data_IF_626998635653
#
_entry.id   IF_626998635653
#
_cell.length_a   1.000
_cell.length_b   1.000
_cell.length_c   1.000
_cell.angle_alpha   90.00
_cell.angle_beta   90.00
_cell.angle_gamma   90.00
#
_symmetry.space_group_name_H-M   'P 1'
#
loop_
_entity.id
_entity.type
_entity.pdbx_description
1 polymer ?
#
# COMPACT_ATOMS: atom_id res chain seq x y z
N UNK A 1 -18.41 15.07 -0.97
CA UNK A 1 -16.89 15.31 -1.26
C UNK A 1 -16.20 14.07 -0.65
N UNK A 2 -15.10 13.83 -0.85
CA UNK A 2 -14.39 13.13 0.01
C UNK A 2 -12.80 13.82 0.09
N UNK A 3 -11.74 13.41 0.74
CA UNK A 3 -10.83 13.57 0.39
C UNK A 3 -10.21 12.44 1.27
N UNK A 4 -8.70 12.07 0.03
CA UNK A 4 -7.59 11.11 -0.07
C UNK A 4 -6.38 12.11 -0.48
N UNK A 5 -5.05 11.56 0.35
CA UNK A 5 -3.58 11.74 -0.20
C UNK A 5 -3.41 10.87 -1.35
N UNK A 6 -2.90 12.01 -2.12
CA UNK A 6 -2.20 11.15 -3.00
C UNK A 6 -0.88 11.87 -2.61
N UNK A 7 0.82 10.69 -3.13
CA UNK A 7 2.41 10.76 -2.81
C UNK A 7 2.96 10.52 -3.66
N UNK A 8 3.31 11.56 -3.91
CA UNK A 8 4.70 12.10 -4.93
C UNK A 8 5.77 12.25 -4.46
N UNK A 9 7.02 12.99 -5.20
CA UNK A 9 8.62 13.03 -4.63
C UNK A 9 8.40 14.66 -4.47
N UNK A 10 9.50 15.07 -4.12
CA UNK A 10 9.41 16.39 -4.07
C UNK A 10 10.78 16.83 -3.20
N UNK A 11 12.25 17.05 -4.26
CA UNK A 11 13.21 17.21 -3.36
C UNK A 11 14.06 16.06 -2.83
N UNK A 12 13.98 15.07 -3.65
CA UNK A 12 14.65 13.94 -3.31
C UNK A 12 13.35 13.14 -1.94
N UNK A 13 12.14 13.58 -1.46
CA UNK A 13 11.63 12.86 -0.56
C UNK A 13 10.27 12.86 -0.91
N UNK A 14 9.57 12.03 -0.42
CA UNK A 14 7.86 11.49 -0.90
C UNK A 14 7.61 12.40 0.30
N UNK A 15 6.48 12.94 -0.54
CA UNK A 15 5.26 13.72 0.40
C UNK A 15 4.22 13.26 -0.37
N UNK A 16 3.18 14.28 0.94
CA UNK A 16 1.60 13.67 0.80
C UNK A 16 0.94 15.20 0.47
N UNK A 17 0.21 15.09 -0.45
CA UNK A 17 -0.97 16.40 -0.07
C UNK A 17 -2.33 15.39 -0.55
N UNK A 18 -3.57 16.71 0.16
CA UNK A 18 -4.81 15.66 0.54
C UNK A 18 -5.21 16.74 -0.96
N UNK A 19 -6.15 15.93 -1.61
CA UNK A 19 -7.22 16.38 -2.27
C UNK A 19 -8.82 15.81 -2.29
N UNK A 20 -9.40 16.74 -2.65
CA UNK A 20 -10.76 16.92 -2.72
C UNK A 20 -11.35 16.35 -3.96
N UNK A 21 -12.40 15.24 -3.81
CA UNK A 21 -13.13 15.01 -4.75
C UNK A 21 -14.68 14.01 -4.54
N UNK A 22 -14.88 14.09 -5.82
CA UNK A 22 -16.04 13.52 -5.84
C UNK A 22 -16.26 12.17 -5.54
N UNK A 23 -16.69 11.40 -4.20
CA UNK A 23 -17.29 9.80 -3.87
C UNK A 23 -18.30 9.15 -4.49
N UNK A 24 -18.20 8.15 -5.27
CA UNK A 24 -19.19 7.82 -6.01
C UNK A 24 -19.25 6.31 -5.24
N UNK A 25 -20.39 6.22 -4.37
CA UNK A 25 -21.24 5.77 -3.37
C UNK A 25 -21.39 4.25 -4.40
N UNK A 26 -21.45 3.12 -3.57
CA UNK A 26 -21.37 1.31 -3.81
C UNK A 26 -20.10 0.86 -3.43
N UNK A 27 -20.06 -0.80 -3.70
CA UNK A 27 -19.32 -1.73 -3.87
C UNK A 27 -19.24 -1.86 -4.87
N UNK A 28 -19.72 -1.75 -6.03
CA UNK A 28 -19.62 -2.26 -7.46
C UNK A 28 -17.87 -1.75 -7.67
N UNK A 29 -17.08 -2.25 -8.80
CA UNK A 29 -15.71 -2.31 -9.34
C UNK A 29 -15.97 -0.62 -10.13
N UNK A 30 -17.31 -0.21 -10.94
CA UNK A 30 -17.55 0.87 -11.96
C UNK A 30 -17.66 1.79 -10.93
N UNK A 31 -18.06 1.95 -9.54
CA UNK A 31 -18.58 2.41 -8.78
C UNK A 31 -17.04 3.29 -7.74
N UNK A 32 -15.77 2.21 -7.80
CA UNK A 32 -14.93 2.24 -7.19
C UNK A 32 -13.96 3.27 -8.11
N UNK A 33 -13.97 2.83 -9.60
CA UNK A 33 -13.53 3.50 -10.64
C UNK A 33 -13.69 4.90 -10.73
N UNK A 34 -14.83 5.23 -10.92
CA UNK A 34 -15.76 6.48 -10.85
C UNK A 34 -15.05 7.48 -9.75
N UNK A 35 -14.34 7.00 -8.79
CA UNK A 35 -13.80 7.19 -7.61
C UNK A 35 -12.79 8.07 -7.53
N UNK A 36 -12.01 6.81 -8.38
CA UNK A 36 -10.53 6.66 -8.62
C UNK A 36 -10.11 8.16 -9.65
N UNK A 37 -11.25 8.18 -10.77
CA UNK A 37 -11.16 8.82 -11.73
C UNK A 37 -11.28 9.98 -11.15
N UNK A 38 -12.20 10.83 -10.36
CA UNK A 38 -12.36 11.67 -9.91
C UNK A 38 -11.37 12.43 -9.00
N UNK A 39 -10.26 11.58 -8.40
CA UNK A 39 -9.54 11.91 -7.73
C UNK A 39 -8.63 11.86 -8.60
N UNK A 40 -8.23 11.54 -9.63
CA UNK A 40 -7.24 11.73 -10.31
C UNK A 40 -7.46 13.01 -11.31
N UNK A 41 -8.40 13.48 -11.48
CA UNK A 41 -8.69 14.53 -12.17
C UNK A 41 -8.60 15.93 -11.50
N UNK A 42 -8.61 15.78 -10.31
CA UNK A 42 -8.74 16.52 -8.95
C UNK A 42 -6.89 17.23 -8.83
N UNK A 43 -6.53 15.76 -9.05
CA UNK A 43 -4.72 16.18 -9.07
C UNK A 43 -4.22 16.40 -10.08
N UNK A 44 -4.54 16.16 -11.54
CA UNK A 44 -4.82 16.63 -12.96
C UNK A 44 -4.74 18.09 -12.95
N UNK A 45 -5.80 18.70 -12.75
CA UNK A 45 -6.52 19.87 -12.27
C UNK A 45 -5.44 20.92 -11.75
N UNK A 46 -4.68 20.69 -10.69
CA UNK A 46 -3.73 21.31 -9.84
C UNK A 46 -2.38 21.25 -9.98
N UNK A 47 -1.92 19.83 -10.73
CA UNK A 47 -0.71 19.72 -11.64
C UNK A 47 -1.08 19.19 -12.98
N UNK A 48 -0.85 20.09 -14.16
CA UNK A 48 -1.03 19.86 -15.28
C UNK A 48 -0.06 18.05 -15.82
N UNK A 49 1.06 18.18 -15.60
CA UNK A 49 1.89 17.14 -15.84
C UNK A 49 1.81 15.93 -15.23
N UNK A 50 0.44 15.66 -14.26
CA UNK A 50 0.85 14.84 -13.20
C UNK A 50 0.13 14.03 -14.07
N UNK A 51 0.63 12.66 -13.52
CA UNK A 51 0.49 10.99 -14.16
C UNK A 51 0.18 10.13 -12.79
N UNK A 52 -1.18 10.37 -11.99
CA UNK A 52 -1.36 9.48 -11.42
C UNK A 52 -1.29 7.84 -11.26
N UNK A 53 -1.03 7.26 -10.64
CA UNK A 53 -1.20 5.51 -10.60
C UNK A 53 -2.35 5.42 -9.29
N UNK A 54 -3.08 5.01 -9.61
CA UNK A 54 -3.69 3.86 -8.50
C UNK A 54 -2.88 2.78 -7.87
N UNK A 55 -2.50 2.67 -7.11
CA UNK A 55 -2.44 1.35 -6.10
C UNK A 55 -3.63 0.87 -5.59
N UNK A 56 -4.18 -0.48 -6.18
CA UNK A 56 -4.66 -0.99 -5.90
C UNK A 56 -5.67 -2.20 -6.77
N UNK A 57 -6.63 -2.89 -6.26
CA UNK A 57 -7.27 -4.16 -7.15
C UNK A 57 -8.31 -3.68 -7.88
N UNK A 58 -8.24 -2.41 -7.26
CA UNK A 58 -10.04 -1.34 -8.24
C UNK A 58 -9.14 -0.19 -9.40
N UNK A 59 -7.64 -0.85 -9.49
CA UNK A 59 -7.18 -0.04 -10.96
C UNK A 59 -7.59 -0.35 -11.90
N UNK A 60 -7.79 0.60 -12.65
CA UNK A 60 -7.78 0.28 -14.06
C UNK A 60 -6.48 0.28 -14.82
N UNK A 61 -5.38 0.64 -14.44
CA UNK A 61 -3.77 0.29 -14.84
C UNK A 61 -3.91 -1.42 -14.23
N UNK A 62 -3.61 -1.58 -14.79
CA UNK A 62 -2.69 -3.30 -14.71
C UNK A 62 -0.97 -3.55 -13.58
N UNK A 63 -0.53 -2.16 -13.73
CA UNK A 63 0.21 -2.00 -12.95
C UNK A 63 -0.23 -1.80 -11.21
N UNK A 64 -1.30 -0.65 -11.45
CA UNK A 64 -1.56 -0.60 -9.86
C UNK A 64 -2.12 -1.71 -9.41
N UNK A 65 -2.74 -2.65 -10.05
CA UNK A 65 -3.21 -3.97 -9.70
C UNK A 65 -2.16 -4.83 -9.27
N UNK A 66 -0.74 -4.84 -10.30
CA UNK A 66 0.22 -5.64 -9.67
C UNK A 66 0.72 -5.07 -8.26
N UNK A 67 1.08 -3.91 -8.33
CA UNK A 67 1.68 -3.51 -7.04
C UNK A 67 0.54 -3.37 -5.47
N UNK A 68 -0.62 -4.08 -5.68
CA UNK A 68 -1.55 -3.77 -4.57
C UNK A 68 -0.71 -4.74 -3.55
N UNK A 69 -0.99 -4.56 -2.62
CA UNK A 69 -0.61 -5.35 -1.49
C UNK A 69 -1.37 -6.83 -1.34
N UNK A 70 -2.90 -7.18 -1.75
CA UNK A 70 -3.34 -8.18 -2.22
C UNK A 70 -2.71 -8.91 -3.40
N UNK A 71 -2.05 -8.75 -3.91
CA UNK A 71 -1.51 -9.45 -5.07
C UNK A 71 0.22 -9.75 -5.23
N UNK A 72 0.79 -8.72 -4.62
CA UNK A 72 1.97 -8.78 -4.24
C UNK A 72 2.42 -9.91 -2.98
N UNK A 73 3.40 -11.08 -4.07
CA UNK A 73 3.63 -12.31 -2.96
C UNK A 73 5.49 -11.80 -2.38
N UNK A 74 5.94 -12.38 -1.41
CA UNK A 74 6.72 -12.74 -1.19
C UNK A 74 7.51 -14.47 -0.42
N UNK A 75 7.93 -14.81 -0.90
CA UNK A 75 8.43 -15.95 -0.44
C UNK A 75 6.65 -17.06 -1.20
N UNK A 76 5.82 -16.78 -1.50
CA UNK A 76 4.83 -17.65 -1.98
C UNK A 76 3.46 -17.23 -1.13
N UNK A 77 3.74 -16.17 -0.16
CA UNK A 77 2.63 -15.62 0.22
C UNK A 77 2.34 -14.40 0.16
N UNK A 78 0.84 -14.06 0.33
CA UNK A 78 0.66 -12.26 0.02
C UNK A 78 1.15 -11.81 1.17
N UNK A 79 1.12 -10.76 0.73
CA UNK A 79 2.10 -9.49 1.77
C UNK A 79 1.15 -9.09 2.52
N UNK A 80 -0.15 -9.33 2.20
CA UNK A 80 -1.27 -8.71 3.47
C UNK A 80 -1.39 -9.86 4.47
N UNK A 81 -0.93 -10.94 4.22
CA UNK A 81 -0.45 -12.19 5.22
C UNK A 81 0.69 -11.62 5.55
N UNK A 82 1.56 -11.95 5.18
CA UNK A 82 3.01 -11.56 6.13
C UNK A 82 2.83 -10.45 7.15
N UNK A 83 2.08 -9.27 6.80
CA UNK A 83 2.09 -8.10 7.64
C UNK A 83 0.61 -8.47 8.55
N UNK A 84 0.38 -9.04 8.37
CA UNK A 84 -0.34 -9.87 9.51
C UNK A 84 -0.43 -10.78 10.47
N UNK A 85 0.33 -11.46 10.01
CA UNK A 85 0.84 -12.72 10.17
C UNK A 85 2.18 -12.38 11.70
N UNK A 86 3.18 -11.47 11.02
CA UNK A 86 4.16 -10.75 11.38
C UNK A 86 3.71 -10.07 12.81
N UNK A 87 2.76 -9.90 12.75
CA UNK A 87 2.53 -8.42 14.15
C UNK A 87 2.50 -9.50 15.43
N UNK A 88 3.26 -8.71 16.43
CA UNK A 88 3.63 -9.12 18.33
C UNK A 88 2.39 -8.22 18.94
N UNK A 89 1.85 -9.10 19.98
CA UNK A 89 1.37 -7.94 20.81
C UNK A 89 0.85 -8.49 22.22
N UNK A 90 0.83 -7.36 23.31
CA UNK A 90 1.15 -7.85 24.41
C UNK A 90 0.44 -9.26 24.80
N UNK A 91 -0.22 -9.79 24.36
CA UNK A 91 -0.66 -11.46 24.70
C UNK A 91 -0.76 -12.19 23.78
N UNK A 92 0.29 -12.04 22.25
CA UNK A 92 0.57 -12.76 21.68
C UNK A 92 0.83 -12.84 19.76
N UNK A 93 1.38 -13.43 19.45
CA UNK A 93 1.71 -13.57 18.22
C UNK A 93 3.10 -13.64 18.42
N UNK A 94 3.99 -13.50 17.19
CA UNK A 94 3.64 -13.92 15.94
C UNK A 94 2.39 -14.50 15.23
N UNK A 95 1.68 -14.94 14.21
CA UNK A 95 0.40 -15.61 13.78
C UNK A 95 1.06 -16.39 12.62
N UNK A 96 1.53 -17.27 12.71
CA UNK A 96 1.93 -17.72 11.40
C UNK A 96 0.79 -18.58 10.45
N UNK A 97 0.17 -19.31 11.32
CA UNK A 97 -1.21 -19.59 10.43
C UNK A 97 -2.06 -18.30 9.84
N UNK A 98 -1.68 -17.47 9.52
CA UNK A 98 -2.21 -16.37 9.41
C UNK A 98 -1.42 -16.63 7.61
N UNK A 99 -0.48 -17.19 7.20
CA UNK A 99 -0.16 -17.40 6.35
C UNK A 99 -0.95 -17.80 5.10
N UNK A 100 -1.76 -18.91 5.50
CA UNK A 100 -2.19 -20.01 5.06
C UNK A 100 -3.64 -19.70 4.46
N UNK A 101 -3.78 -18.13 5.08
CA UNK A 101 -5.45 -17.72 5.10
C UNK A 101 -5.70 -17.03 3.77
N UNK A 102 -7.04 -16.73 3.12
CA UNK A 102 -7.18 -15.66 2.09
C UNK A 102 -6.69 -14.60 3.01
N UNK A 103 -6.19 -13.51 1.97
CA UNK A 103 -5.75 -12.63 2.40
C UNK A 103 -7.25 -11.42 3.28
N UNK A 104 -7.99 -11.50 2.83
CA UNK A 104 -9.05 -10.69 3.83
C UNK A 104 -9.64 -11.55 5.03
N UNK A 105 -9.37 -12.62 5.19
CA UNK A 105 -9.97 -13.44 6.02
C UNK A 105 -8.57 -13.56 7.07
N UNK A 106 -7.29 -13.48 6.85
CA UNK A 106 -5.98 -13.52 7.59
C UNK A 106 -6.11 -11.89 8.57
N UNK A 107 -6.57 -10.97 7.22
CA UNK A 107 -6.55 -9.11 8.22
C UNK A 107 -7.87 -9.06 9.21
N UNK A 108 -8.90 -10.17 9.14
CA UNK A 108 -10.38 -9.54 9.80
C UNK A 108 -9.84 -10.94 11.01
N UNK A 109 -9.06 -11.48 11.17
CA UNK A 109 -8.65 -12.53 12.08
C UNK A 109 -9.14 -11.94 13.62
N UNK A 110 -10.04 -12.89 14.58
CA UNK A 110 -9.92 -12.26 15.84
C UNK A 110 -8.67 -11.71 16.91
N UNK A 111 -7.88 -12.63 17.02
CA UNK A 111 -6.77 -12.17 17.47
C UNK A 111 -5.44 -11.31 17.33
N UNK A 112 -5.94 -10.51 15.91
CA UNK A 112 -5.49 -9.24 15.56
C UNK A 112 -6.20 -8.06 16.68
N UNK A 113 -6.89 -8.15 16.87
CA UNK A 113 -8.01 -7.67 17.79
C UNK A 113 -8.01 -7.70 19.46
N UNK A 114 -8.01 -9.18 19.25
CA UNK A 114 -8.15 -9.36 21.25
C UNK A 114 -6.61 -9.74 22.01
N UNK A 115 -5.70 -9.40 21.16
CA UNK A 115 -4.42 -9.99 21.89
C UNK A 115 -3.75 -8.70 22.80
N UNK A 116 -4.46 -7.85 22.70
CA UNK A 116 -3.93 -6.27 23.77
C UNK A 116 -3.29 -5.10 22.24
N UNK A 117 -1.88 -4.52 23.00
CA UNK A 117 -1.78 -3.57 22.31
C UNK A 117 -0.47 -4.45 21.24
N UNK A 118 -0.50 -3.82 20.02
CA UNK A 118 0.89 -4.06 19.20
C UNK A 118 2.13 -3.66 19.96
N UNK A 119 2.71 -4.53 20.20
CA UNK A 119 4.25 -4.19 20.58
C UNK A 119 5.38 -4.43 19.93
N UNK A 120 5.28 -5.20 18.75
CA UNK A 120 6.73 -4.80 17.86
C UNK A 120 6.03 -6.21 16.04
N UNK A 121 6.79 -6.41 15.33
CA UNK A 121 6.70 -7.10 14.14
C UNK A 121 7.75 -8.13 14.44
N UNK A 122 7.67 -9.31 14.22
CA UNK A 122 8.62 -10.36 14.02
C UNK A 122 8.87 -11.09 12.38
N UNK A 123 9.27 -10.88 11.94
CA UNK A 123 9.56 -11.58 10.61
C UNK A 123 10.91 -12.38 10.38
N UNK A 124 11.14 -13.68 9.84
CA UNK A 124 12.60 -14.26 9.63
C UNK A 124 13.27 -14.23 10.62
N UNK A 125 12.59 -14.41 12.13
CA UNK A 125 13.59 -14.48 13.02
C UNK A 125 14.17 -13.01 13.50
N UNK A 126 13.86 -11.65 12.72
CA UNK A 126 13.88 -10.76 13.15
C UNK A 126 13.08 -9.72 13.80
N UNK A 127 13.47 -8.90 14.63
CA UNK A 127 12.30 -7.85 15.31
C UNK A 127 12.23 -6.74 14.84
N UNK A 128 11.14 -6.39 14.44
CA UNK A 128 11.57 -5.05 13.55
C UNK A 128 10.38 -4.16 14.67
N UNK A 129 10.58 -2.83 15.25
CA UNK A 129 10.53 -1.66 16.21
C UNK A 129 9.39 -1.23 15.25
N UNK A 130 8.50 -0.91 16.65
CA UNK A 130 6.91 0.38 15.91
C UNK A 130 7.57 1.72 15.32
N UNK A 131 8.38 2.21 15.58
CA UNK A 131 9.28 3.33 15.36
C UNK A 131 10.35 3.24 14.19
N UNK A 132 10.47 4.23 13.25
CA UNK A 132 8.98 4.60 12.38
C UNK A 132 7.42 3.45 12.05
N UNK A 133 6.83 3.83 12.28
CA UNK A 133 5.39 3.15 12.27
C UNK A 133 5.20 2.48 10.98
N UNK A 134 5.82 2.75 10.05
CA UNK A 134 5.53 2.18 8.57
C UNK A 134 6.98 1.15 8.28
N UNK A 135 7.93 1.19 9.24
CA UNK A 135 9.20 0.49 8.39
C UNK A 135 9.27 -1.14 8.01
N UNK A 136 8.53 -1.70 8.77
CA UNK A 136 8.30 -3.01 8.34
C UNK A 136 7.05 -3.53 7.22
N UNK A 137 6.39 -2.55 7.26
CA UNK A 137 5.07 -2.79 5.73
C UNK A 137 6.28 -2.23 4.64
N UNK A 138 6.68 -1.02 4.99
CA UNK A 138 7.59 -0.50 3.69
C UNK A 138 8.96 -1.57 2.97
N UNK A 139 9.38 -2.23 3.82
CA UNK A 139 10.36 -3.43 3.83
C UNK A 139 9.58 -4.52 3.31
N UNK A 140 9.12 -5.43 3.86
CA UNK A 140 8.20 -6.14 3.17
C UNK A 140 7.42 -5.80 1.43
N UNK A 141 7.41 -4.29 1.73
CA UNK A 141 6.08 -4.19 0.37
C UNK A 141 7.49 -4.46 -0.60
N UNK A 142 8.61 -3.58 -0.55
CA UNK A 142 9.82 -3.42 -1.04
C UNK A 142 10.26 -4.71 -1.66
N UNK A 143 10.57 -6.09 -0.71
CA UNK A 143 10.81 -6.82 -0.87
C UNK A 143 9.98 -7.52 -1.85
N UNK A 144 8.76 -7.74 -1.66
CA UNK A 144 7.47 -8.69 -2.26
C UNK A 144 7.55 -7.95 -3.58
N UNK A 145 7.75 -6.58 -4.07
CA UNK A 145 7.61 -5.86 -5.41
C UNK A 145 8.82 -6.64 -6.16
N UNK A 146 9.86 -6.78 -5.29
CA UNK A 146 11.66 -6.92 -5.95
C UNK A 146 10.98 -8.84 -6.60
N UNK A 147 10.37 -9.39 -5.93
CA UNK A 147 10.48 -10.93 -6.11
C UNK A 147 9.39 -11.05 -6.82
N UNK A 148 7.94 -10.34 -7.56
CA UNK A 148 6.70 -10.34 -8.17
C UNK A 148 6.98 -9.97 -9.42
N UNK A 149 7.77 -8.50 -9.44
CA UNK A 149 7.94 -7.85 -10.96
C UNK A 149 8.98 -8.17 -11.56
N UNK A 150 9.23 -7.83 -12.75
CA UNK A 150 10.12 -8.07 -13.78
C UNK A 150 11.04 -6.81 -13.63
N UNK A 151 12.42 -6.78 -13.87
CA UNK A 151 13.33 -5.40 -13.98
C UNK A 151 12.34 -4.25 -14.38
N UNK A 152 11.85 -4.71 -16.07
CA UNK A 152 10.64 -3.81 -16.85
C UNK A 152 10.04 -3.10 -16.25
N UNK A 153 8.79 -4.14 -15.76
CA UNK A 153 8.06 -3.46 -14.64
C UNK A 153 8.11 -2.51 -13.52
N UNK A 154 9.40 -2.60 -13.34
CA UNK A 154 9.63 -1.91 -12.28
C UNK A 154 10.20 -0.98 -12.29
N UNK A 155 11.00 -0.26 -13.70
CA UNK A 155 11.27 0.55 -14.08
C UNK A 155 9.66 1.10 -14.87
N UNK A 156 8.97 0.71 -15.38
CA UNK A 156 7.60 1.02 -15.63
C UNK A 156 6.84 2.10 -15.10
N UNK A 157 7.01 1.88 -13.56
CA UNK A 157 6.95 2.72 -12.01
C UNK A 157 7.22 4.31 -12.32
N UNK A 158 8.08 4.36 -13.05
CA UNK A 158 9.04 5.85 -13.34
C UNK A 158 7.98 6.82 -14.39
N UNK A 159 7.01 6.08 -14.98
CA UNK A 159 6.24 6.78 -15.44
C UNK A 159 5.17 7.57 -14.96
N UNK A 160 4.74 6.76 -13.72
CA UNK A 160 3.84 7.87 -12.89
C UNK A 160 4.72 8.81 -12.01
N UNK A 161 4.05 9.83 -11.68
CA UNK A 161 4.47 10.53 -10.60
C UNK A 161 3.54 11.27 -9.36
N UNK A 162 2.68 10.30 -9.42
CA UNK A 162 1.58 10.82 -8.33
C UNK A 162 0.86 9.02 -7.97
N UNK A 163 1.08 8.52 -6.50
CA UNK A 163 0.51 7.66 -6.37
C UNK A 163 -0.99 7.68 -5.45
N UNK A 164 -1.78 6.73 -5.80
CA UNK A 164 -3.26 6.83 -4.90
C UNK A 164 -3.86 5.44 -4.49
N UNK A 165 -4.39 5.08 -2.84
CA UNK A 165 -4.91 4.42 -2.87
C UNK A 165 -6.12 5.00 -2.25
N UNK A 166 -7.31 4.49 -3.19
CA UNK A 166 -8.89 4.97 -2.89
C UNK A 166 -9.57 4.14 -1.52
N UNK A 167 -8.89 2.96 -1.33
CA UNK A 167 -9.43 2.06 -0.19
C UNK A 167 -8.80 2.54 0.89
N UNK A 168 -7.48 3.23 0.59
CA UNK A 168 -7.03 3.88 2.38
C UNK A 168 -7.27 5.11 2.82
N UNK A 169 -8.07 4.63 3.81
CA UNK A 169 -8.47 5.55 5.01
C UNK A 169 -7.31 5.92 6.33
N UNK A 170 -6.96 7.21 6.17
CA UNK A 170 -5.61 7.83 6.85
C UNK A 170 -5.95 8.07 8.51
N UNK A 171 -7.48 8.21 8.61
CA UNK A 171 -8.04 8.17 10.05
C UNK A 171 -7.80 6.55 10.87
N UNK A 172 -7.92 5.57 9.79
CA UNK A 172 -7.93 3.90 10.37
C UNK A 172 -6.61 3.50 10.23
N UNK A 173 -5.64 3.84 9.53
CA UNK A 173 -4.55 3.86 8.81
C UNK A 173 -3.40 4.10 9.02
N UNK A 174 -2.18 3.98 8.87
CA UNK A 174 -0.82 4.88 9.19
C UNK A 174 -0.20 3.61 7.52
N UNK A 175 -0.41 2.59 7.31
CA UNK A 175 0.70 2.02 6.18
C UNK A 175 -0.36 2.47 4.73
N UNK A 176 0.06 2.67 3.51
CA UNK A 176 -0.73 2.77 2.54
C UNK A 176 0.44 2.58 1.55
N UNK A 177 -0.08 1.51 0.65
CA UNK A 177 0.69 0.96 -0.76
C UNK A 177 0.82 2.05 -1.45
N UNK A 178 0.40 3.31 -1.13
CA UNK A 178 0.66 4.06 -2.26
C UNK A 178 1.67 5.09 -2.17
N UNK A 179 2.24 5.30 -0.65
CA UNK A 179 2.98 5.64 0.09
C UNK A 179 4.67 4.97 -0.58
N UNK A 180 4.57 3.98 -0.43
CA UNK A 180 5.62 2.74 -0.64
C UNK A 180 6.17 2.52 -1.91
N UNK A 181 4.84 3.00 -2.64
CA UNK A 181 5.12 3.16 -4.44
C UNK A 181 5.75 4.54 -4.57
N UNK A 182 5.44 5.22 -3.97
CA UNK A 182 6.29 6.56 -4.02
C UNK A 182 7.72 6.08 -3.33
N UNK A 183 7.89 6.04 -2.48
CA UNK A 183 9.13 5.62 -2.07
C UNK A 183 9.93 4.55 -3.31
N UNK A 184 9.49 3.28 -3.28
CA UNK A 184 10.21 1.97 -4.82
C UNK A 184 10.42 3.36 -5.88
N UNK A 185 9.76 3.89 -6.40
CA UNK A 185 10.21 5.42 -7.51
C UNK A 185 11.28 6.07 -7.18
N UNK A 186 10.96 6.76 -6.31
CA UNK A 186 12.27 7.38 -5.54
C UNK A 186 13.80 6.73 -5.26
N UNK A 187 13.58 5.67 -4.52
CA UNK A 187 14.80 4.49 -4.82
C UNK A 187 15.26 4.18 -6.34
N UNK A 188 14.30 3.89 -7.39
CA UNK A 188 14.80 3.67 -8.56
C UNK A 188 15.09 4.73 -9.17
N UNK A 189 14.68 5.82 -9.66
CA UNK A 189 14.72 7.30 -9.64
C UNK A 189 16.33 7.77 -9.01
N UNK A 190 16.68 7.43 -7.96
CA UNK A 190 18.26 7.78 -7.43
C UNK A 190 19.07 7.19 -7.59
N UNK A 191 18.96 5.37 -7.29
CA UNK A 191 20.07 4.32 -7.66
C UNK A 191 20.16 3.24 -8.51
N UNK A 192 18.98 3.33 -9.95
CA UNK A 192 18.87 2.87 -10.79
C UNK A 192 19.81 2.60 -11.79
#
# INVERSE_FOLDING_TARGET
>A
MAQRPAFSICQGKVVSKTYSFEWFSGFALSQKQKSIESLHNAIIGADADAKPLEISTRSKETMGIKLSAFRLKLNGCFLENIFQSAKVFERGGPYPGLLDLPPREAKGDERLHNSGRLTAFRYENEDFPLTPKTVFYDYIYIKAVKNTLAADEINAISNYNYFTDIEFNPAKSINTQARTAAIIKLIFDDYG
#
